data_IF_375700160215
#
_entry.id   IF_375700160215
#
_cell.length_a   1.000
_cell.length_b   1.000
_cell.length_c   1.000
_cell.angle_alpha   90.00
_cell.angle_beta   90.00
_cell.angle_gamma   90.00
#
_symmetry.space_group_name_H-M   'P 1'
#
loop_
_entity.id
_entity.type
_entity.pdbx_description
1 polymer ?
#
# COMPACT_ATOMS: atom_id res chain seq x y z
N UNK A 1 -37.95 31.75 -38.36
CA UNK A 1 -36.66 31.33 -37.32
C UNK A 1 -37.50 29.83 -36.44
N UNK A 2 -36.24 28.96 -36.65
CA UNK A 2 -35.82 27.75 -36.48
C UNK A 2 -35.10 27.63 -34.76
N UNK A 3 -35.42 27.52 -33.89
CA UNK A 3 -34.98 27.15 -32.37
C UNK A 3 -33.91 26.19 -32.57
N UNK A 4 -32.67 25.83 -33.00
CA UNK A 4 -31.75 24.84 -32.65
C UNK A 4 -31.81 24.43 -31.50
N UNK A 5 -32.04 23.26 -30.61
CA UNK A 5 -31.72 23.04 -29.74
C UNK A 5 -30.40 22.05 -29.75
N UNK A 6 -29.79 23.26 -28.88
CA UNK A 6 -27.62 22.31 -28.50
C UNK A 6 -28.15 20.68 -28.29
N UNK A 7 -27.68 20.39 -29.23
CA UNK A 7 -27.36 18.98 -29.26
C UNK A 7 -25.46 18.56 -28.31
N UNK A 8 -25.65 18.45 -27.23
CA UNK A 8 -24.46 18.77 -26.07
C UNK A 8 -24.66 18.30 -25.15
N UNK A 9 -25.20 16.85 -24.62
CA UNK A 9 -25.15 15.80 -23.79
C UNK A 9 -25.03 14.43 -24.05
N UNK A 10 -24.16 14.22 -24.65
CA UNK A 10 -23.57 12.78 -24.07
C UNK A 10 -21.95 12.44 -23.54
N UNK A 11 -21.32 13.60 -23.55
CA UNK A 11 -20.02 13.24 -23.24
C UNK A 11 -19.62 13.37 -21.90
N UNK A 12 -20.44 14.44 -20.97
CA UNK A 12 -20.50 14.71 -19.19
C UNK A 12 -20.72 13.17 -18.81
N UNK A 13 -21.35 12.35 -19.30
CA UNK A 13 -21.78 11.26 -19.04
C UNK A 13 -20.34 9.84 -19.25
N UNK A 14 -19.71 10.51 -20.39
CA UNK A 14 -18.60 9.14 -20.24
C UNK A 14 -17.02 9.51 -19.62
N UNK A 15 -17.30 10.49 -18.88
CA UNK A 15 -15.82 10.98 -17.53
C UNK A 15 -16.51 10.34 -16.51
N UNK A 16 -18.18 10.18 -16.07
CA UNK A 16 -17.79 10.24 -14.74
C UNK A 16 -17.63 8.33 -14.46
N UNK A 17 -17.31 7.28 -15.55
CA UNK A 17 -16.87 5.97 -15.38
C UNK A 17 -15.96 5.75 -15.38
N UNK A 18 -14.64 6.92 -15.81
CA UNK A 18 -13.56 6.88 -15.38
C UNK A 18 -13.06 7.29 -13.89
N UNK A 19 -13.90 8.03 -12.87
CA UNK A 19 -13.43 7.68 -11.67
C UNK A 19 -13.09 5.90 -11.17
N UNK A 20 -12.08 5.77 -11.07
CA UNK A 20 -11.73 4.51 -10.81
C UNK A 20 -11.80 4.08 -9.18
N UNK A 21 -12.70 3.85 -8.92
CA UNK A 21 -13.21 3.35 -7.66
C UNK A 21 -12.78 2.06 -7.64
N UNK A 22 -11.60 2.03 -6.71
CA UNK A 22 -11.22 0.53 -6.49
C UNK A 22 -12.12 0.32 -5.37
N UNK A 23 -12.25 -1.72 -6.44
CA UNK A 23 -13.45 -2.63 -5.51
C UNK A 23 -13.79 -2.78 -4.06
N UNK A 24 -14.92 -2.19 -3.53
CA UNK A 24 -15.70 -2.48 -2.42
C UNK A 24 -14.96 -3.46 -1.77
N UNK A 25 -14.68 -4.74 -2.09
CA UNK A 25 -14.03 -6.27 -1.48
C UNK A 25 -12.21 -6.38 -0.79
N UNK A 26 -11.43 -4.76 -1.49
CA UNK A 26 -10.23 -4.83 -1.43
C UNK A 26 -10.38 -4.26 0.07
N UNK A 27 -11.42 -3.89 0.92
CA UNK A 27 -11.56 -2.65 1.89
C UNK A 27 -11.82 -3.97 3.24
N UNK A 28 -12.38 -4.82 2.91
CA UNK A 28 -12.92 -5.98 4.02
C UNK A 28 -11.83 -7.61 3.62
N UNK A 29 -12.70 -8.07 5.20
CA UNK A 29 -12.20 -9.38 4.65
C UNK A 29 -13.18 -10.35 4.19
N UNK A 30 -12.75 -11.35 3.42
CA UNK A 30 -13.52 -12.47 3.46
C UNK A 30 -14.54 -12.96 4.19
N UNK A 31 -15.88 -13.00 4.13
CA UNK A 31 -16.92 -13.69 4.92
C UNK A 31 -16.25 -15.14 5.08
N UNK A 32 -16.13 -15.70 6.81
CA UNK A 32 -15.89 -16.90 7.38
C UNK A 32 -16.80 -17.96 6.48
N UNK A 33 -15.90 -18.73 5.51
CA UNK A 33 -16.07 -19.95 5.01
C UNK A 33 -16.18 -21.36 6.10
N UNK A 34 -17.14 -21.58 6.50
CA UNK A 34 -17.40 -22.64 7.54
C UNK A 34 -16.42 -23.66 7.17
N UNK A 35 -15.13 -23.56 6.51
CA UNK A 35 -14.20 -25.19 6.35
C UNK A 35 -13.33 -24.68 7.46
N UNK A 36 -12.95 -25.17 8.65
CA UNK A 36 -12.31 -25.60 9.62
C UNK A 36 -10.82 -26.07 8.59
N UNK A 37 -9.84 -25.03 8.70
CA UNK A 37 -8.52 -25.72 8.24
C UNK A 37 -7.16 -24.72 8.47
N UNK A 38 -7.41 -24.55 9.76
CA UNK A 38 -5.84 -23.55 10.14
C UNK A 38 -6.20 -22.04 10.02
N UNK A 39 -6.60 -21.48 10.88
CA UNK A 39 -5.90 -20.18 11.34
C UNK A 39 -4.44 -19.83 11.15
N UNK A 40 -3.87 -19.97 9.76
CA UNK A 40 -2.50 -19.82 10.00
C UNK A 40 -1.81 -18.29 10.64
N UNK A 41 -1.56 -18.51 11.68
CA UNK A 41 -1.29 -17.13 12.39
C UNK A 41 -0.34 -16.39 11.42
N UNK A 42 -0.55 -15.44 11.16
CA UNK A 42 0.94 -14.43 10.12
C UNK A 42 1.61 -14.06 11.20
N UNK A 43 2.92 -14.17 11.32
CA UNK A 43 3.87 -13.88 12.60
C UNK A 43 3.76 -12.30 12.36
N UNK A 44 3.92 -11.89 13.72
CA UNK A 44 4.02 -10.49 14.61
C UNK A 44 5.62 -10.25 13.98
N UNK A 45 5.60 -8.57 13.93
CA UNK A 45 6.97 -8.34 13.61
C UNK A 45 7.00 -7.57 12.91
N UNK A 46 8.47 -7.35 12.12
CA UNK A 46 8.65 -6.16 11.42
C UNK A 46 8.56 -7.01 9.90
N UNK A 47 8.00 -6.29 8.56
CA UNK A 47 7.72 -6.23 6.97
C UNK A 47 8.56 -5.13 6.58
N UNK A 48 9.54 -5.13 5.90
CA UNK A 48 10.03 -4.34 5.13
C UNK A 48 9.91 -4.43 3.38
N UNK A 49 9.47 -3.19 2.67
CA UNK A 49 9.52 -3.07 1.50
C UNK A 49 11.18 -3.03 1.06
N UNK A 50 11.81 -3.66 0.13
CA UNK A 50 13.08 -3.23 -0.23
C UNK A 50 13.18 -2.50 -1.44
N UNK A 51 13.62 -1.00 -1.08
CA UNK A 51 13.36 -0.03 -2.14
C UNK A 51 15.19 0.11 -2.96
N UNK A 52 15.53 -0.14 -3.81
CA UNK A 52 16.54 0.57 -4.10
C UNK A 52 16.86 2.11 -4.18
N UNK A 53 18.22 2.42 -3.86
CA UNK A 53 18.21 3.86 -3.82
C UNK A 53 18.20 4.19 -4.96
N UNK A 54 17.40 5.93 -5.77
CA UNK A 54 17.38 5.76 -6.88
C UNK A 54 18.46 7.23 -7.56
N UNK A 55 18.74 7.41 -8.59
CA UNK A 55 18.97 8.87 -8.49
C UNK A 55 18.76 8.73 -10.26
N UNK A 56 18.62 10.29 -10.23
CA UNK A 56 17.94 10.23 -11.79
C UNK A 56 19.33 9.94 -12.63
N UNK A 57 19.25 9.79 -14.48
CA UNK A 57 19.95 9.37 -15.15
C UNK A 57 21.14 10.81 -15.16
N UNK A 58 22.72 10.74 -15.45
CA UNK A 58 23.65 11.86 -15.03
C UNK A 58 23.34 12.89 -13.98
N UNK A 59 22.92 12.26 -12.96
CA UNK A 59 22.82 13.25 -11.67
C UNK A 59 24.04 12.62 -10.17
N UNK A 60 25.30 12.82 -10.58
CA UNK A 60 26.04 12.41 -9.24
C UNK A 60 25.88 12.97 -8.25
N UNK A 61 25.31 13.91 -7.74
CA UNK A 61 24.83 14.53 -6.06
C UNK A 61 22.80 14.22 -5.93
N UNK A 62 22.33 13.51 -6.65
CA UNK A 62 21.19 13.23 -6.06
C UNK A 62 21.10 12.16 -5.88
N UNK A 63 20.38 11.91 -4.59
CA UNK A 63 20.16 10.55 -4.50
C UNK A 63 18.68 10.47 -3.53
N UNK A 64 17.79 9.68 -4.03
CA UNK A 64 16.27 9.47 -3.48
C UNK A 64 16.36 7.61 -2.61
N UNK A 65 16.70 7.89 -1.50
CA UNK A 65 16.20 6.76 -1.00
C UNK A 65 14.65 6.73 -0.17
N UNK A 66 14.22 5.55 -0.25
CA UNK A 66 12.58 5.55 0.16
C UNK A 66 12.46 4.21 1.07
N UNK A 67 12.62 4.09 2.34
CA UNK A 67 12.04 2.95 3.11
C UNK A 67 10.54 2.71 3.55
N UNK A 68 10.36 1.86 3.37
CA UNK A 68 8.58 1.51 3.94
C UNK A 68 8.60 0.14 5.02
N UNK A 69 8.05 0.40 5.84
CA UNK A 69 8.01 -0.71 6.74
C UNK A 69 6.30 -1.28 7.54
N UNK A 70 6.04 -2.18 7.98
CA UNK A 70 4.88 -2.44 8.83
C UNK A 70 5.10 -3.25 9.61
N UNK A 71 4.77 -2.54 10.66
CA UNK A 71 5.46 -3.22 11.81
C UNK A 71 3.62 -4.04 12.48
N UNK A 72 3.47 -5.39 12.54
CA UNK A 72 2.45 -5.83 12.96
C UNK A 72 2.80 -6.32 14.52
N UNK A 73 1.86 -5.72 15.90
CA UNK A 73 1.58 -6.26 16.67
C UNK A 73 0.72 -7.29 17.32
N UNK A 74 1.42 -8.43 17.47
CA UNK A 74 0.28 -9.84 18.11
C UNK A 74 -0.31 -9.67 19.25
N UNK A 75 -0.18 -9.10 20.36
CA UNK A 75 -0.61 -8.62 21.37
C UNK A 75 -1.66 -8.08 21.51
N UNK A 76 -2.04 -7.39 20.56
CA UNK A 76 -2.70 -6.37 20.71
C UNK A 76 -3.43 -5.86 19.25
N UNK A 77 -3.26 -6.77 18.44
CA UNK A 77 -3.35 -6.85 16.97
C UNK A 77 -3.89 -5.27 16.44
N UNK A 78 -2.85 -4.39 16.51
CA UNK A 78 -2.16 -2.95 15.96
C UNK A 78 -1.24 -3.21 14.62
N UNK A 79 -1.17 -2.62 14.26
CA UNK A 79 -0.01 -2.34 13.60
C UNK A 79 0.60 -0.79 13.41
N UNK A 80 1.85 -0.52 13.32
CA UNK A 80 2.28 0.75 12.36
C UNK A 80 2.92 0.46 11.13
N UNK A 81 2.35 1.41 10.35
CA UNK A 81 3.42 1.50 8.74
C UNK A 81 3.67 3.03 8.62
N UNK A 82 4.71 2.75 7.81
CA UNK A 82 5.34 3.80 8.33
C UNK A 82 6.59 3.85 7.04
N UNK A 83 6.38 5.07 6.23
CA UNK A 83 7.52 5.57 4.65
C UNK A 83 8.22 7.12 5.30
N UNK A 84 9.89 6.55 5.21
CA UNK A 84 10.75 7.34 5.16
C UNK A 84 11.27 7.73 3.56
N UNK A 85 11.68 8.78 3.09
CA UNK A 85 12.24 9.43 1.83
C UNK A 85 13.07 10.34 2.46
N UNK A 86 13.96 10.45 2.00
CA UNK A 86 15.41 11.02 2.01
C UNK A 86 15.74 11.24 0.69
N UNK A 87 15.89 13.19 0.14
CA UNK A 87 16.56 13.29 -0.38
C UNK A 87 17.24 14.46 -0.61
N UNK A 88 18.20 13.69 -1.34
CA UNK A 88 19.81 14.48 -1.17
C UNK A 88 20.18 15.34 -2.45
N UNK A 89 20.02 16.74 -2.89
CA UNK A 89 20.21 17.15 -4.19
C UNK A 89 21.58 18.35 -3.57
N UNK A 90 23.03 17.98 -3.88
CA UNK A 90 24.11 18.61 -3.52
C UNK A 90 23.90 19.12 -1.90
N UNK A 91 23.61 20.17 -1.60
CA UNK A 91 23.97 20.83 0.16
C UNK A 91 22.14 20.58 0.25
N UNK A 92 20.87 20.38 -0.13
CA UNK A 92 20.27 20.32 0.26
C UNK A 92 19.81 18.72 0.01
N UNK A 93 19.06 18.76 1.31
CA UNK A 93 18.72 16.99 2.57
C UNK A 93 17.49 17.39 2.32
N UNK A 94 16.50 16.75 2.39
CA UNK A 94 14.87 16.91 2.47
C UNK A 94 14.63 15.23 3.23
N UNK A 95 13.95 15.24 4.44
CA UNK A 95 13.72 14.14 4.79
C UNK A 95 12.15 14.26 5.26
N UNK A 96 11.11 13.22 4.47
CA UNK A 96 9.46 13.67 4.24
C UNK A 96 9.02 12.05 4.88
N UNK A 97 8.51 12.16 6.10
CA UNK A 97 7.96 10.62 6.99
C UNK A 97 6.59 10.47 6.93
N UNK A 98 5.92 9.73 6.44
CA UNK A 98 5.09 9.29 6.62
C UNK A 98 4.52 7.94 8.11
N UNK A 99 3.48 8.30 8.51
CA UNK A 99 3.62 7.14 9.70
C UNK A 99 2.10 6.62 9.82
N UNK A 100 1.27 5.67 10.14
CA UNK A 100 0.16 5.77 10.16
C UNK A 100 -0.43 4.47 11.19
N UNK A 101 -1.13 4.10 11.79
CA UNK A 101 -1.59 3.62 13.14
C UNK A 101 -2.92 3.02 12.88
N UNK A 102 -3.26 1.81 13.54
CA UNK A 102 -4.61 1.29 14.14
C UNK A 102 -4.95 -0.05 13.95
N UNK A 103 -5.67 -0.85 13.50
CA UNK A 103 -5.51 -2.30 13.96
C UNK A 103 -5.46 -3.11 12.46
N UNK A 104 -5.63 -4.21 12.78
CA UNK A 104 -5.19 -5.22 11.78
C UNK A 104 -6.42 -6.59 12.47
N UNK A 105 -6.74 -7.17 10.98
CA UNK A 105 -7.71 -8.05 11.42
C UNK A 105 -7.23 -9.52 9.92
N UNK A 106 -7.23 -10.28 10.60
CA UNK A 106 -6.53 -11.67 9.68
C UNK A 106 -7.43 -12.60 9.06
N UNK A 107 -7.61 -13.34 8.22
CA UNK A 107 -8.44 -14.28 7.75
C UNK A 107 -8.11 -15.31 6.69
N UNK A 108 -7.46 -16.76 7.39
CA UNK A 108 -6.34 -17.82 5.85
C UNK A 108 -4.97 -16.68 5.76
N UNK A 109 -4.76 -16.22 4.62
CA UNK A 109 -3.92 -15.61 3.61
C UNK A 109 -3.73 -14.18 4.04
N UNK A 110 -5.62 -13.66 4.45
CA UNK A 110 -5.43 -12.17 4.06
C UNK A 110 -5.31 -11.51 5.26
N UNK A 111 -4.61 -10.31 5.36
CA UNK A 111 -4.90 -9.43 6.07
C UNK A 111 -5.35 -8.02 5.99
N UNK A 112 -6.67 -7.71 6.53
CA UNK A 112 -6.73 -6.22 6.39
C UNK A 112 -6.24 -5.21 7.30
N UNK A 113 -5.80 -4.20 7.05
CA UNK A 113 -4.81 -2.97 7.68
C UNK A 113 -6.23 -2.04 7.51
N UNK A 114 -6.73 -2.17 8.78
CA UNK A 114 -7.38 -0.58 9.00
C UNK A 114 -6.85 0.39 10.08
N UNK A 115 -6.32 1.68 9.11
CA UNK A 115 -5.77 2.92 9.52
C UNK A 115 -6.75 3.55 10.16
N UNK A 116 -6.36 4.03 11.39
CA UNK A 116 -6.96 5.11 12.35
C UNK A 116 -6.56 6.19 12.57
N UNK A 117 -5.36 6.41 12.01
CA UNK A 117 -4.90 7.56 12.72
C UNK A 117 -3.35 7.89 11.69
N UNK A 118 -3.05 9.20 11.08
CA UNK A 118 -1.97 8.98 10.16
C UNK A 118 -1.20 10.70 10.18
N UNK A 119 -0.24 10.25 10.41
CA UNK A 119 1.18 11.80 10.57
C UNK A 119 1.83 11.79 9.03
N UNK A 120 1.93 13.24 9.26
CA UNK A 120 3.19 13.67 8.29
C UNK A 120 3.57 14.30 8.76
N UNK A 121 4.93 14.55 8.13
CA UNK A 121 6.01 15.53 8.94
C UNK A 121 7.43 15.67 7.50
N UNK A 122 7.77 16.76 7.23
CA UNK A 122 8.52 17.25 6.25
C UNK A 122 9.62 18.15 6.96
N UNK A 123 10.87 18.08 6.51
CA UNK A 123 11.95 19.26 7.54
C UNK A 123 13.25 19.19 6.32
N UNK A 124 13.47 20.00 6.22
CA UNK A 124 15.19 20.44 5.52
C UNK A 124 16.17 20.31 6.25
N UNK A 125 17.74 19.74 5.85
CA UNK A 125 18.30 19.63 6.41
C UNK A 125 18.75 18.41 7.67
N UNK A 126 19.68 18.88 8.53
CA UNK A 126 20.48 17.35 9.54
C UNK A 126 19.52 17.88 11.13
N UNK A 127 18.09 18.21 10.54
CA UNK A 127 17.64 18.41 11.68
C UNK A 127 17.43 17.35 12.58
N UNK A 128 17.46 16.92 14.28
CA UNK A 128 17.32 16.39 15.76
C UNK A 128 15.61 16.06 15.80
N UNK A 129 15.30 15.05 16.17
CA UNK A 129 14.08 14.42 16.97
C UNK A 129 12.94 15.43 16.24
N UNK A 130 12.19 14.96 15.35
CA UNK A 130 11.43 15.29 15.19
C UNK A 130 10.06 14.47 16.12
N UNK A 131 8.58 15.03 16.05
CA UNK A 131 7.55 14.44 16.90
C UNK A 131 6.17 14.77 15.38
N UNK A 132 6.16 13.52 15.29
CA UNK A 132 5.00 12.76 14.36
C UNK A 132 3.48 13.27 15.24
N UNK A 133 2.84 14.59 14.46
CA UNK A 133 1.32 14.60 15.02
C UNK A 133 0.33 13.80 14.27
N UNK A 134 -0.35 13.18 14.62
CA UNK A 134 -1.43 12.18 14.43
C UNK A 134 -2.57 12.92 14.14
N UNK A 135 -3.20 12.97 13.13
CA UNK A 135 -4.86 13.25 12.81
C UNK A 135 -5.18 11.91 12.35
N UNK A 136 -7.30 11.68 12.62
CA UNK A 136 -7.70 11.14 12.32
C UNK A 136 -8.01 10.44 10.81
N UNK A 137 -7.23 9.73 10.57
CA UNK A 137 -7.57 9.10 9.46
C UNK A 137 -8.08 7.51 8.78
N UNK A 138 -9.20 7.32 8.41
CA UNK A 138 -10.52 6.08 8.53
C UNK A 138 -9.43 6.05 6.71
N UNK A 139 -8.79 4.97 6.96
CA UNK A 139 -8.18 3.94 5.93
C UNK A 139 -8.12 2.49 5.64
N UNK A 140 -8.83 1.85 4.87
CA UNK A 140 -8.73 0.19 4.80
C UNK A 140 -8.08 -0.15 3.74
N UNK A 141 -6.97 -1.28 3.78
CA UNK A 141 -6.44 -1.83 2.69
C UNK A 141 -6.44 -3.49 2.98
N UNK A 142 -6.90 -4.07 2.28
CA UNK A 142 -6.49 -5.79 2.59
C UNK A 142 -4.92 -5.56 1.74
N UNK A 143 -4.53 -7.12 2.20
CA UNK A 143 -3.27 -7.63 1.76
C UNK A 143 -3.42 -9.14 1.98
N UNK A 144 -2.47 -9.94 1.01
CA UNK A 144 -2.30 -10.85 1.01
C UNK A 144 -0.69 -11.15 1.34
N UNK A 145 -1.00 -12.55 2.63
CA UNK A 145 0.58 -12.97 2.79
C UNK A 145 0.52 -14.31 2.45
N UNK A 146 1.90 -14.96 2.26
CA UNK A 146 2.30 -16.06 2.08
C UNK A 146 3.49 -16.43 2.51
N UNK A 147 2.66 -18.19 3.49
CA UNK A 147 3.81 -18.41 4.32
C UNK A 147 5.53 -18.73 3.99
N UNK A 148 5.07 -18.98 2.60
CA UNK A 148 6.38 -19.29 2.01
C UNK A 148 7.39 -18.45 1.54
N UNK A 149 6.95 -17.24 1.63
CA UNK A 149 7.92 -16.44 0.56
C UNK A 149 8.19 -15.44 1.96
N UNK A 150 7.17 -15.72 3.26
CA UNK A 150 7.00 -14.71 4.95
C UNK A 150 6.96 -13.24 3.74
N UNK A 151 6.10 -13.09 3.15
CA UNK A 151 6.17 -11.63 2.44
C UNK A 151 4.32 -11.21 2.29
N UNK A 152 3.90 -9.85 2.73
CA UNK A 152 2.58 -8.76 2.73
C UNK A 152 2.40 -8.15 1.78
N UNK A 153 1.70 -8.56 0.62
CA UNK A 153 1.50 -7.88 -0.54
C UNK A 153 0.23 -6.94 -1.04
N UNK A 154 -0.17 -5.78 -0.92
CA UNK A 154 -1.20 -5.15 -0.45
C UNK A 154 -2.30 -5.23 -2.35
N UNK A 155 -3.53 -4.92 -2.22
CA UNK A 155 -4.11 -5.57 -3.27
C UNK A 155 -4.15 -4.54 -3.87
N UNK A 156 -3.87 -3.04 -3.49
CA UNK A 156 -3.99 -1.73 -4.17
C UNK A 156 -2.30 -1.57 -3.80
N UNK A 157 -1.47 -1.63 -5.43
CA UNK A 157 -0.01 -0.64 -5.17
C UNK A 157 -0.34 0.78 -4.16
N UNK A 158 0.98 0.90 -2.73
CA UNK A 158 0.26 2.27 -2.10
C UNK A 158 1.87 2.43 -1.71
N UNK A 159 2.35 3.52 -1.64
CA UNK A 159 3.34 4.67 -0.84
C UNK A 159 2.85 5.66 -0.06
N UNK A 160 3.13 5.43 1.16
CA UNK A 160 2.83 6.19 2.58
C UNK A 160 1.42 6.71 2.13
N UNK A 161 0.57 5.86 2.54
CA UNK A 161 -1.06 5.83 2.40
C UNK A 161 -1.63 6.41 0.64
N UNK A 162 -0.80 6.88 -0.54
CA UNK A 162 -1.00 6.91 -1.82
C UNK A 162 -0.89 5.83 -2.56
N UNK A 163 -2.40 5.75 -2.39
CA UNK A 163 -2.82 3.93 -3.20
C UNK A 163 -2.91 4.67 -4.98
N UNK A 164 -2.42 3.59 -5.82
CA UNK A 164 -2.59 3.73 -7.03
C UNK A 164 -3.23 2.86 -7.40
N UNK A 165 -3.92 3.41 -8.50
CA UNK A 165 -5.01 2.11 -9.67
C UNK A 165 -4.63 1.19 -10.01
N UNK A 166 -3.24 0.86 -9.57
CA UNK A 166 -2.94 -0.80 -10.14
C UNK A 166 -2.32 -1.80 -8.58
N UNK A 167 -2.13 -2.89 -8.82
CA UNK A 167 -1.91 -3.71 -7.98
C UNK A 167 -2.05 -4.94 -8.26
N UNK A 168 -1.76 -5.75 -7.23
CA UNK A 168 -2.33 -7.60 -7.02
C UNK A 168 -3.32 -7.67 -7.41
N UNK A 169 -4.77 -6.74 -7.35
CA UNK A 169 -5.83 -7.34 -7.70
C UNK A 169 -5.90 -7.04 -9.16
N UNK A 170 -4.88 -6.72 -9.76
CA UNK A 170 -5.04 -6.49 -11.25
C UNK A 170 -5.41 -8.21 -11.94
N UNK A 171 -4.22 -9.23 -10.85
CA UNK A 171 -4.41 -10.56 -11.27
C UNK A 171 -5.32 -11.16 -10.60
N UNK A 172 -6.29 -10.55 -10.22
CA UNK A 172 -7.60 -11.08 -9.59
C UNK A 172 -9.03 -11.53 -10.24
N UNK A 173 -9.16 -12.78 -10.79
CA UNK A 173 -9.68 -12.71 -11.49
C UNK A 173 -11.72 -12.68 -10.82
N UNK A 174 -11.58 -13.49 -9.33
CA UNK A 174 -12.24 -13.24 -8.48
C UNK A 174 -11.89 -12.76 -7.35
N UNK A 175 -13.00 -12.07 -6.24
CA UNK A 175 -12.96 -11.90 -4.67
C UNK A 175 -12.05 -12.88 -4.06
N UNK A 176 -11.35 -12.69 -3.26
CA UNK A 176 -10.65 -13.64 -2.41
C UNK A 176 -9.91 -14.83 -2.85
N UNK A 177 -10.29 -15.44 -4.53
CA UNK A 177 -9.85 -16.61 -4.90
C UNK A 177 -8.25 -16.36 -5.52
N UNK A 178 -7.46 -17.31 -4.74
CA UNK A 178 -6.43 -17.33 -4.86
C UNK A 178 -5.86 -18.64 -6.35
N UNK A 179 -6.65 -18.30 -7.15
CA UNK A 179 -5.91 -19.07 -8.77
C UNK A 179 -4.79 -19.19 -8.98
N UNK A 180 -4.54 -19.93 -10.03
CA UNK A 180 -3.02 -20.21 -10.68
C UNK A 180 -2.36 -18.39 -11.14
N UNK A 181 -3.59 -17.64 -11.86
CA UNK A 181 -3.23 -16.82 -12.32
C UNK A 181 -2.98 -15.50 -11.45
N UNK A 182 -3.88 -15.73 -10.33
CA UNK A 182 -3.02 -15.07 -8.73
C UNK A 182 -2.08 -15.81 -8.43
N UNK A 183 -1.44 -16.07 -8.21
CA UNK A 183 -0.18 -17.08 -7.51
C UNK A 183 0.66 -16.08 -8.30
N UNK A 184 0.26 -16.32 -9.88
CA UNK A 184 1.79 -15.87 -11.14
C UNK A 184 1.61 -14.29 -11.03
N UNK A 185 0.55 -13.55 -10.70
CA UNK A 185 0.93 -12.25 -10.56
C UNK A 185 1.24 -11.73 -9.12
N UNK A 186 1.19 -12.42 -8.32
CA UNK A 186 1.77 -12.28 -6.96
C UNK A 186 3.30 -12.30 -7.29
N UNK A 187 4.16 -13.74 -7.70
CA UNK A 187 5.04 -14.06 -7.67
C UNK A 187 5.52 -13.08 -8.84
N UNK A 188 4.60 -12.22 -10.07
CA UNK A 188 5.51 -10.97 -10.66
C UNK A 188 5.79 -9.88 -9.74
N UNK A 189 5.06 -9.83 -8.64
CA UNK A 189 4.92 -8.47 -7.57
C UNK A 189 5.87 -8.68 -6.90
N UNK A 190 6.82 -10.06 -6.94
CA UNK A 190 7.99 -10.06 -6.37
C UNK A 190 9.32 -10.02 -6.26
N UNK A 191 9.17 -9.86 -7.97
CA UNK A 191 10.43 -9.94 -8.89
C UNK A 191 10.53 -8.43 -9.75
N UNK A 192 9.11 -7.71 -9.62
CA UNK A 192 9.40 -6.18 -10.02
C UNK A 192 10.58 -5.38 -9.79
N UNK A 193 11.83 -5.38 -10.40
CA UNK A 193 13.12 -5.03 -10.00
C UNK A 193 12.49 -3.36 -9.53
N UNK A 194 11.85 -2.66 -9.99
CA UNK A 194 11.60 -1.07 -10.47
C UNK A 194 10.22 -0.68 -9.64
N UNK A 195 9.18 -1.52 -8.94
CA UNK A 195 8.87 -1.31 -8.02
C UNK A 195 8.50 -2.48 -7.08
N UNK A 196 8.96 -2.31 -6.02
CA UNK A 196 8.57 -3.33 -5.16
C UNK A 196 7.62 -3.06 -4.33
N UNK A 197 6.60 -4.46 -4.62
CA UNK A 197 5.06 -3.66 -3.98
C UNK A 197 5.19 -4.92 -2.58
N UNK A 198 5.59 -5.86 -2.37
CA UNK A 198 5.72 -6.76 -1.46
C UNK A 198 6.59 -6.39 -0.02
N UNK A 199 6.07 -6.50 0.81
CA UNK A 199 6.74 -6.53 2.11
C UNK A 199 7.23 -7.40 2.83
N UNK A 200 8.75 -7.69 3.03
CA UNK A 200 9.23 -8.72 3.02
C UNK A 200 9.50 -8.85 5.24
N UNK A 201 9.05 -9.95 5.20
CA UNK A 201 9.02 -10.45 7.24
C UNK A 201 10.76 -10.04 7.15
N UNK A 202 11.49 -8.94 8.32
CA UNK A 202 12.56 -9.53 9.26
C UNK A 202 12.14 -9.78 10.41
N UNK A 203 12.92 -10.93 10.83
CA UNK A 203 12.81 -11.82 12.21
C UNK A 203 13.70 -10.79 13.03
#
# INVERSE_FOLDING_TARGET
MQKRYPFFVPFLFLFLILLGCSPRWIRELPAEVSNEKTQKEIPGGMYVRNRPERSHMNTLFYKNVVQERIFLNTADRTFEKSMRREVKDKNEYTTYIVSGKGRYSTLGNWVLLETLEKGEVEFQGNGEAFVVVYSPFIHKLLYHYDTSSKTLVPLLYESGYKEKTYGLLDGVKQPYLEDKYFQIARKNFLKKEFQFHAYFYKP
#
